data_IF_991761666486
#
_entry.id   IF_991761666486
#
_cell.length_a   1.000
_cell.length_b   1.000
_cell.length_c   1.000
_cell.angle_alpha   90.00
_cell.angle_beta   90.00
_cell.angle_gamma   90.00
#
_symmetry.space_group_name_H-M   'P 1'
#
loop_
_entity.id
_entity.type
_entity.pdbx_description
1 polymer ?
#
# COMPACT_ATOMS: atom_id res chain seq x y z
N UNK A 1 -11.85 2.17 -21.24
CA UNK A 1 -10.87 1.55 -19.81
C UNK A 1 -9.61 1.59 -20.24
N UNK A 2 -9.18 2.37 -19.74
CA UNK A 2 -7.38 2.32 -19.50
C UNK A 2 -7.57 1.70 -18.12
N UNK A 3 -6.75 0.48 -18.34
CA UNK A 3 -5.98 -0.51 -17.35
C UNK A 3 -4.86 0.73 -16.90
N UNK A 4 -4.82 1.02 -15.20
CA UNK A 4 -3.53 2.37 -14.76
C UNK A 4 -2.83 1.17 -14.91
N UNK A 5 -1.30 1.73 -15.50
CA UNK A 5 -0.16 0.67 -14.75
C UNK A 5 0.32 1.81 -13.77
N UNK A 6 0.58 0.85 -12.90
CA UNK A 6 1.83 1.02 -11.90
C UNK A 6 2.84 1.55 -12.43
N UNK A 7 2.75 2.78 -12.77
CA UNK A 7 4.02 3.96 -12.98
C UNK A 7 4.65 4.30 -12.01
N UNK A 8 5.30 3.14 -11.89
CA UNK A 8 6.21 3.62 -10.31
C UNK A 8 7.22 2.16 -10.22
N UNK A 9 7.01 1.62 -11.45
CA UNK A 9 8.55 0.52 -11.13
C UNK A 9 9.64 0.59 -12.01
N UNK A 10 9.53 2.47 -12.82
CA UNK A 10 9.89 2.67 -13.89
C UNK A 10 10.73 3.92 -13.69
N UNK A 11 11.43 4.43 -11.92
CA UNK A 11 11.81 5.26 -11.70
C UNK A 11 13.14 4.73 -10.60
N UNK A 12 13.56 3.35 -11.45
CA UNK A 12 14.79 2.99 -10.73
C UNK A 12 16.01 3.38 -10.61
N UNK A 13 16.09 4.59 -9.26
CA UNK A 13 17.16 5.29 -9.22
C UNK A 13 18.75 4.36 -9.56
N UNK A 14 18.83 5.21 -10.44
CA UNK A 14 20.56 4.31 -11.29
C UNK A 14 21.37 3.58 -10.26
N UNK A 15 20.92 4.44 -8.72
CA UNK A 15 22.08 3.59 -8.24
C UNK A 15 21.77 2.29 -7.58
N UNK A 16 21.07 1.43 -7.93
CA UNK A 16 20.18 0.38 -7.34
C UNK A 16 20.07 -0.36 -8.20
N UNK A 17 20.42 0.08 -9.67
CA UNK A 17 20.58 -1.02 -11.59
C UNK A 17 21.59 -2.47 -10.84
N UNK A 18 21.52 -3.42 -11.16
CA UNK A 18 21.80 -4.52 -10.82
C UNK A 18 22.99 -4.95 -12.23
N UNK A 19 24.04 -5.43 -12.23
CA UNK A 19 24.88 -5.86 -13.42
C UNK A 19 24.03 -6.68 -14.10
N UNK A 20 24.96 -6.64 -15.20
CA UNK A 20 24.18 -7.96 -16.56
C UNK A 20 24.18 -9.18 -15.83
N UNK A 21 22.88 -10.30 -15.78
CA UNK A 21 23.16 -11.67 -15.07
C UNK A 21 22.59 -11.43 -13.76
N UNK A 22 22.83 -10.30 -12.65
CA UNK A 22 22.01 -10.24 -11.38
C UNK A 22 20.72 -10.35 -11.17
N UNK A 23 19.93 -10.98 -10.29
CA UNK A 23 18.81 -11.00 -9.82
C UNK A 23 18.72 -10.40 -8.40
N UNK A 24 17.82 -9.66 -7.69
CA UNK A 24 17.57 -9.43 -6.32
C UNK A 24 16.64 -10.63 -5.74
N UNK A 25 16.52 -11.04 -4.59
CA UNK A 25 15.80 -11.87 -3.95
C UNK A 25 15.12 -11.56 -2.86
N UNK A 26 14.82 -12.09 -2.00
CA UNK A 26 14.52 -12.02 -1.01
C UNK A 26 14.28 -13.33 0.02
N UNK A 27 14.32 -13.86 1.38
CA UNK A 27 14.48 -14.81 1.82
C UNK A 27 12.85 -14.55 2.98
N UNK A 28 12.49 -15.65 3.50
CA UNK A 28 11.18 -15.66 3.82
C UNK A 28 11.61 -14.74 5.72
N UNK A 29 12.58 -14.76 5.86
CA UNK A 29 12.84 -13.74 7.27
C UNK A 29 13.20 -12.15 6.67
N UNK A 30 12.69 -11.96 5.48
CA UNK A 30 13.17 -10.40 4.94
C UNK A 30 14.46 -10.21 4.48
N UNK A 31 15.48 -10.95 4.44
CA UNK A 31 17.28 -10.62 4.16
C UNK A 31 17.30 -10.90 2.22
N UNK A 32 17.28 -9.99 1.94
CA UNK A 32 17.76 -9.44 0.46
C UNK A 32 18.96 -9.73 0.19
N UNK A 33 19.12 -10.80 -1.12
CA UNK A 33 20.10 -11.41 -1.42
C UNK A 33 20.11 -11.14 -3.04
N UNK A 34 21.78 -11.25 -3.99
CA UNK A 34 21.64 -11.66 -4.51
C UNK A 34 22.16 -12.14 -5.57
N UNK A 35 21.77 -13.25 -6.40
CA UNK A 35 21.75 -14.15 -7.51
C UNK A 35 22.23 -13.41 -8.81
N UNK A 36 23.93 -13.75 -8.71
CA UNK A 36 24.52 -13.86 -10.12
C UNK A 36 24.33 -15.27 -10.78
N UNK A 37 23.83 -15.18 -11.80
CA UNK A 37 23.29 -16.36 -13.09
C UNK A 37 24.42 -16.58 -14.13
N UNK A 38 24.94 -15.40 -14.17
CA UNK A 38 26.59 -16.00 -14.79
C UNK A 38 27.41 -16.62 -14.05
N UNK A 39 27.41 -16.54 -13.08
CA UNK A 39 28.76 -17.11 -11.90
C UNK A 39 27.91 -17.95 -11.13
N UNK A 40 27.08 -18.56 -11.27
CA UNK A 40 26.11 -19.49 -10.17
C UNK A 40 26.41 -19.09 -9.10
N UNK A 41 26.67 -17.70 -8.10
CA UNK A 41 26.73 -17.58 -7.28
C UNK A 41 25.54 -16.63 -6.21
N UNK A 42 25.24 -16.82 -4.95
CA UNK A 42 25.14 -15.63 -4.32
C UNK A 42 25.41 -15.04 -3.56
N UNK A 43 25.27 -13.63 -3.37
CA UNK A 43 26.04 -12.91 -2.38
C UNK A 43 24.80 -11.78 -1.48
N UNK A 44 25.33 -11.82 -0.10
CA UNK A 44 24.10 -10.76 0.77
C UNK A 44 24.50 -9.07 0.88
N UNK A 45 25.39 -8.90 0.07
CA UNK A 45 25.78 -7.16 -0.29
C UNK A 45 25.01 -7.01 -1.80
N UNK A 46 25.04 -5.91 -2.08
CA UNK A 46 24.94 -5.64 -3.71
C UNK A 46 26.12 -5.24 -3.99
N UNK A 47 26.24 -5.93 -5.25
CA UNK A 47 27.48 -5.88 -6.24
C UNK A 47 28.03 -4.52 -6.77
N UNK A 48 26.89 -3.10 -6.39
CA UNK A 48 27.52 -2.11 -6.78
C UNK A 48 27.54 -1.19 -5.36
N UNK A 49 27.28 -1.17 -4.83
CA UNK A 49 27.17 -0.32 -3.67
C UNK A 49 27.78 -0.98 -2.50
N UNK A 50 27.82 -2.13 -2.33
CA UNK A 50 28.41 -3.20 -1.29
C UNK A 50 27.32 -3.30 -0.17
N UNK A 51 25.87 -2.66 -0.14
CA UNK A 51 25.11 -2.24 1.13
C UNK A 51 24.53 -3.85 1.29
N UNK A 52 24.09 -4.38 2.33
CA UNK A 52 22.93 -4.80 2.83
C UNK A 52 21.94 -4.83 3.05
N UNK A 53 20.77 -4.95 2.09
CA UNK A 53 19.30 -4.49 2.32
C UNK A 53 18.32 -5.40 3.05
N UNK A 54 17.34 -5.11 4.22
CA UNK A 54 16.18 -6.01 4.54
C UNK A 54 14.89 -5.53 3.85
N UNK A 55 14.27 -6.27 3.72
CA UNK A 55 12.45 -6.09 3.51
C UNK A 55 11.81 -5.89 4.59
N UNK A 56 11.00 -4.67 4.29
CA UNK A 56 9.83 -5.04 5.70
C UNK A 56 8.97 -5.90 6.21
N UNK A 57 9.02 -6.40 7.43
CA UNK A 57 8.52 -7.84 7.83
C UNK A 57 7.74 -8.28 6.96
N UNK A 58 6.21 -7.64 7.35
CA UNK A 58 5.25 -7.83 6.77
C UNK A 58 4.67 -7.26 5.43
N UNK A 59 4.60 -8.35 4.26
CA UNK A 59 4.28 -8.12 2.88
C UNK A 59 3.35 -6.57 3.14
N UNK A 60 3.09 -5.62 2.18
CA UNK A 60 2.62 -4.50 2.13
C UNK A 60 0.89 -4.65 1.99
N UNK A 61 0.00 -4.41 2.72
CA UNK A 61 -1.47 -4.22 2.63
C UNK A 61 -2.04 -5.06 0.92
N UNK A 62 -2.82 -5.97 0.86
CA UNK A 62 -3.20 -6.18 -0.38
C UNK A 62 -2.35 -6.78 -1.05
N UNK A 63 -0.91 -7.22 -0.52
CA UNK A 63 -0.02 -8.46 -1.05
C UNK A 63 -0.24 -9.54 -0.35
N UNK A 64 -0.33 -10.40 -1.21
CA UNK A 64 0.13 -12.05 -0.80
C UNK A 64 1.09 -13.02 -1.18
N UNK A 65 1.91 -13.52 -0.48
CA UNK A 65 2.72 -14.62 -0.89
C UNK A 65 1.92 -15.81 -1.27
N UNK A 66 2.07 -16.27 -2.45
CA UNK A 66 2.14 -17.64 -2.84
C UNK A 66 3.28 -18.48 -3.97
N UNK A 67 3.43 -19.92 -3.71
CA UNK A 67 3.41 -20.86 -4.35
C UNK A 67 3.46 -21.44 -5.74
N UNK A 68 4.18 -21.52 -6.68
CA UNK A 68 4.01 -22.73 -7.95
C UNK A 68 4.14 -23.53 -7.28
N UNK A 69 3.75 -24.67 -8.48
CA UNK A 69 3.82 -25.94 -8.49
C UNK A 69 5.28 -26.45 -8.74
N UNK A 70 6.22 -25.29 -8.86
CA UNK A 70 7.83 -25.68 -9.03
C UNK A 70 8.36 -25.21 -7.69
N UNK A 71 7.55 -24.87 -6.95
CA UNK A 71 8.04 -24.38 -5.39
C UNK A 71 8.77 -23.21 -5.60
N UNK A 72 8.40 -22.25 -6.68
CA UNK A 72 8.67 -20.97 -6.95
C UNK A 72 8.05 -19.52 -6.44
N UNK A 73 8.42 -18.80 -5.67
CA UNK A 73 8.26 -18.18 -5.16
C UNK A 73 6.83 -16.70 -5.93
N UNK A 74 5.93 -16.29 -5.61
CA UNK A 74 5.60 -15.19 -6.45
C UNK A 74 4.58 -14.43 -5.54
N UNK A 75 3.94 -13.35 -6.19
CA UNK A 75 3.33 -12.34 -5.16
C UNK A 75 2.29 -12.00 -5.80
N UNK A 76 1.15 -12.11 -4.88
CA UNK A 76 -0.17 -11.36 -5.61
C UNK A 76 -0.57 -10.23 -5.57
N UNK A 77 -0.84 -9.62 -5.99
CA UNK A 77 -1.14 -8.01 -5.61
C UNK A 77 -2.61 -8.22 -6.11
N UNK A 78 -3.55 -8.13 -4.92
CA UNK A 78 -4.81 -8.20 -4.98
C UNK A 78 -5.55 -6.58 -5.51
N UNK A 79 -4.85 -5.89 -4.63
CA UNK A 79 -5.26 -4.46 -5.15
C UNK A 79 -5.31 -4.09 -6.50
N UNK A 80 -4.20 -4.25 -6.94
CA UNK A 80 -4.47 -4.14 -8.79
C UNK A 80 -4.47 -5.15 -9.67
N UNK A 81 -4.86 -6.03 -9.00
CA UNK A 81 -5.25 -7.68 -9.38
C UNK A 81 -4.02 -8.38 -10.40
N UNK A 82 -3.16 -7.97 -9.79
CA UNK A 82 -1.76 -8.89 -10.56
C UNK A 82 -0.77 -9.44 -9.91
N UNK A 83 -0.11 -10.33 -10.63
CA UNK A 83 0.98 -11.65 -10.49
C UNK A 83 2.21 -10.78 -11.18
N UNK A 84 3.23 -11.33 -9.77
CA UNK A 84 4.69 -10.58 -9.99
C UNK A 84 5.54 -11.89 -9.30
N UNK A 85 6.48 -12.13 -9.96
CA UNK A 85 7.50 -12.90 -9.56
C UNK A 85 8.65 -11.99 -8.52
N UNK A 86 8.52 -10.44 -8.91
CA UNK A 86 9.24 -9.79 -8.15
C UNK A 86 8.79 -9.11 -6.58
N UNK A 87 9.13 -9.56 -5.29
CA UNK A 87 9.00 -8.93 -3.83
C UNK A 87 8.53 -7.39 -3.79
N UNK A 88 7.70 -7.04 -3.57
CA UNK A 88 6.83 -5.43 -3.80
C UNK A 88 7.46 -5.39 -2.68
N UNK A 89 8.17 -5.64 -1.82
CA UNK A 89 8.89 -5.39 -0.28
C UNK A 89 10.52 -4.59 -1.08
N UNK A 90 10.67 -4.86 -2.15
CA UNK A 90 11.99 -4.75 -2.65
C UNK A 90 11.90 -2.99 -3.12
N UNK A 91 10.97 -2.73 -3.39
CA UNK A 91 10.75 -1.53 -3.50
C UNK A 91 11.05 -0.16 -2.79
N UNK A 92 10.88 -0.81 -0.96
CA UNK A 92 10.48 -0.52 0.14
C UNK A 92 12.10 -0.77 1.22
N UNK A 93 12.94 -1.40 0.10
CA UNK A 93 14.77 -1.71 0.92
C UNK A 93 14.59 -0.79 2.04
N UNK A 94 14.87 -0.83 3.34
CA UNK A 94 15.65 -0.18 4.08
C UNK A 94 17.12 -0.43 3.76
N UNK A 95 18.05 0.46 3.99
CA UNK A 95 19.49 -0.07 3.95
C UNK A 95 19.75 -0.28 5.94
N UNK A 96 20.45 -0.83 6.33
CA UNK A 96 20.78 -1.48 7.56
C UNK A 96 21.53 -0.21 8.05
N UNK A 97 21.56 1.16 7.58
CA UNK A 97 21.91 2.19 7.90
C UNK A 97 21.40 3.04 8.21
N UNK A 98 21.25 3.91 9.68
CA UNK A 98 19.81 4.70 9.83
C UNK A 98 20.19 5.88 9.68
N UNK A 99 20.66 6.41 8.37
CA UNK A 99 20.98 7.61 7.66
C UNK A 99 19.61 8.13 7.01
N UNK A 100 18.49 8.84 7.49
CA UNK A 100 17.21 9.07 6.20
C UNK A 100 17.83 9.37 5.10
N UNK A 101 16.84 8.30 3.97
CA UNK A 101 17.07 9.07 2.75
C UNK A 101 15.61 10.22 2.24
N UNK A 102 15.78 11.29 2.67
CA UNK A 102 14.79 12.29 2.09
C UNK A 102 14.64 12.57 0.75
N UNK A 103 14.30 11.30 -0.14
CA UNK A 103 13.58 11.60 -1.41
C UNK A 103 12.37 12.48 -1.66
N UNK A 104 12.61 13.37 -1.73
CA UNK A 104 11.03 14.22 -1.49
C UNK A 104 10.34 13.57 -3.00
N UNK A 105 9.44 12.83 -2.87
CA UNK A 105 8.83 12.51 -3.86
C UNK A 105 7.96 13.49 -4.55
N UNK A 106 8.00 13.92 -6.06
CA UNK A 106 7.16 14.95 -6.34
C UNK A 106 5.58 14.37 -6.84
N UNK A 107 4.93 15.26 -6.02
CA UNK A 107 2.95 15.21 -6.70
C UNK A 107 3.12 15.97 -7.61
N UNK A 108 2.35 16.00 -8.88
CA UNK A 108 1.58 16.80 -9.44
C UNK A 108 0.18 17.01 -9.46
N UNK A 109 -0.94 17.82 -10.25
CA UNK A 109 -1.77 17.83 -10.01
C UNK A 109 -2.66 16.34 -10.74
N UNK A 110 -1.46 15.58 -11.91
CA UNK A 110 -2.16 14.21 -12.16
C UNK A 110 -2.11 12.49 -11.25
N UNK A 111 -1.18 13.11 -10.04
CA UNK A 111 -1.01 12.46 -9.07
C UNK A 111 -2.39 11.96 -7.87
N UNK A 112 -2.74 10.77 -8.47
CA UNK A 112 -3.34 9.84 -7.62
C UNK A 112 -3.57 9.85 -6.18
N UNK A 113 -4.35 9.66 -5.46
CA UNK A 113 -4.09 9.51 -4.08
C UNK A 113 -3.87 8.06 -3.83
N UNK A 114 -3.87 7.02 -4.73
CA UNK A 114 -3.50 5.72 -4.79
C UNK A 114 -1.47 6.25 -4.55
N UNK A 115 -1.42 6.44 -5.41
CA UNK A 115 -0.19 6.82 -5.95
C UNK A 115 0.84 7.70 -4.74
N UNK A 116 -0.11 8.84 -4.26
CA UNK A 116 0.37 9.18 -3.16
C UNK A 116 1.03 8.23 -1.82
N UNK A 117 0.27 7.48 -1.22
CA UNK A 117 -0.33 6.74 -0.27
C UNK A 117 0.78 5.68 -0.63
N UNK A 118 1.31 5.29 -1.61
CA UNK A 118 2.43 3.91 -2.15
C UNK A 118 3.66 3.54 -1.85
N UNK A 119 3.25 2.64 -0.73
CA UNK A 119 4.21 2.00 -0.06
C UNK A 119 4.15 2.34 1.35
N UNK A 120 3.01 2.90 1.90
CA UNK A 120 2.88 3.42 2.95
C UNK A 120 1.52 2.34 3.76
N UNK A 121 1.59 1.77 5.23
CA UNK A 121 1.22 1.12 5.57
C UNK A 121 0.10 2.34 6.79
N UNK A 122 -1.14 1.73 7.03
CA UNK A 122 -2.25 2.62 7.76
C UNK A 122 -2.65 1.78 8.81
N UNK A 123 -2.84 0.09 8.96
CA UNK A 123 -2.71 -0.43 9.72
C UNK A 123 -2.94 -0.02 11.44
N UNK A 124 -4.23 -0.68 12.17
CA UNK A 124 -4.08 0.36 12.88
C UNK A 124 -4.28 1.61 13.42
N UNK A 125 -4.41 2.74 12.54
CA UNK A 125 -5.11 3.72 12.08
C UNK A 125 -6.26 4.13 11.95
N UNK A 126 -7.21 4.74 12.84
CA UNK A 126 -8.63 5.36 12.48
C UNK A 126 -8.56 6.92 11.77
N UNK A 127 -9.32 6.27 10.56
CA UNK A 127 -9.58 7.58 9.84
C UNK A 127 -10.94 7.89 9.57
N UNK A 128 -11.04 9.22 9.66
CA UNK A 128 -12.25 9.55 9.43
C UNK A 128 -12.62 10.59 8.27
N UNK A 129 -13.27 10.36 7.17
CA UNK A 129 -13.42 11.03 5.95
C UNK A 129 -15.13 11.78 5.70
N UNK A 130 -15.05 12.85 6.21
CA UNK A 130 -16.41 13.81 5.76
C UNK A 130 -16.82 13.43 4.41
N UNK A 131 -18.16 13.50 3.66
CA UNK A 131 -18.35 13.12 2.26
C UNK A 131 -17.74 12.46 1.77
N UNK A 132 -17.52 11.07 2.48
CA UNK A 132 -16.54 9.94 1.55
C UNK A 132 -17.27 9.41 0.47
N UNK A 133 -18.87 9.44 0.12
CA UNK A 133 -20.26 8.87 -0.28
C UNK A 133 -19.49 9.24 -2.02
N UNK A 134 -18.82 9.98 -2.26
CA UNK A 134 -18.29 10.56 -3.88
C UNK A 134 -17.14 11.61 -4.17
N UNK A 135 -16.84 11.60 -5.31
CA UNK A 135 -15.66 12.45 -5.73
C UNK A 135 -14.50 12.29 -4.76
N UNK A 136 -13.43 13.10 -4.66
CA UNK A 136 -12.16 13.43 -3.60
C UNK A 136 -12.69 12.85 -2.44
N UNK A 137 -13.57 12.65 -1.43
CA UNK A 137 -13.86 12.73 -0.40
C UNK A 137 -13.87 10.57 -0.47
N UNK A 138 -14.50 10.29 -1.82
CA UNK A 138 -14.78 8.80 -2.05
C UNK A 138 -13.06 8.62 -2.34
N UNK A 139 -12.34 8.49 -2.97
CA UNK A 139 -11.05 8.34 -3.13
C UNK A 139 -10.31 8.23 -2.18
N UNK A 140 -10.13 10.10 -1.70
CA UNK A 140 -9.56 9.06 -0.22
C UNK A 140 -9.69 8.36 0.89
N UNK A 141 -11.22 8.70 1.11
CA UNK A 141 -11.38 6.69 2.20
C UNK A 141 -11.03 6.03 1.53
N UNK A 142 -11.26 5.37 0.03
CA UNK A 142 -11.28 4.39 -0.82
C UNK A 142 -9.44 4.03 -0.50
N UNK A 143 -8.53 5.10 -0.87
CA UNK A 143 -7.13 4.96 -0.57
C UNK A 143 -6.23 4.94 0.77
N UNK A 144 -6.94 5.43 2.13
CA UNK A 144 -6.91 4.87 3.11
C UNK A 144 -7.23 2.98 3.67
N UNK A 145 -8.35 2.67 3.39
CA UNK A 145 -8.86 1.90 3.62
C UNK A 145 -8.27 0.35 2.46
N UNK A 146 -7.69 0.52 1.20
CA UNK A 146 -6.56 -0.17 0.54
C UNK A 146 -5.36 0.13 1.43
N UNK A 147 -5.01 0.75 2.14
CA UNK A 147 -3.87 0.61 3.16
C UNK A 147 -3.78 0.57 4.51
N UNK A 148 -4.95 -0.60 4.72
CA UNK A 148 -4.93 -1.07 5.90
C UNK A 148 -5.71 -0.15 7.13
N UNK A 149 -6.07 1.16 6.59
CA UNK A 149 -6.43 1.90 7.85
C UNK A 149 -8.23 1.66 7.91
N UNK A 150 -8.52 1.54 9.19
CA UNK A 150 -9.65 1.94 9.79
C UNK A 150 -10.59 2.72 9.07
N UNK A 151 -11.53 2.74 8.56
CA UNK A 151 -11.71 4.24 7.77
C UNK A 151 -13.51 4.26 7.73
N UNK A 152 -13.77 5.56 8.36
CA UNK A 152 -15.59 5.72 8.85
C UNK A 152 -15.62 6.60 7.51
N UNK A 153 -16.37 6.23 6.69
CA UNK A 153 -16.97 6.92 5.96
C UNK A 153 -18.51 7.78 6.46
N UNK A 154 -18.34 9.61 6.84
CA UNK A 154 -19.18 10.04 7.36
C UNK A 154 -20.13 11.27 6.99
N UNK A 155 -21.04 11.04 6.20
CA UNK A 155 -21.75 10.94 4.83
C UNK A 155 -23.47 11.16 5.75
N UNK A 156 -23.93 12.06 5.05
CA UNK A 156 -25.40 12.91 5.06
C UNK A 156 -26.58 11.62 4.97
N UNK A 157 -26.07 10.71 3.67
CA UNK A 157 -26.94 10.36 2.80
C UNK A 157 -26.54 8.64 3.08
N UNK A 158 -27.21 8.27 3.90
CA UNK A 158 -26.42 6.40 4.41
C UNK A 158 -26.55 5.83 3.44
N UNK A 159 -27.87 5.74 2.46
CA UNK A 159 -27.67 4.71 1.36
C UNK A 159 -26.74 5.00 0.04
N UNK A 160 -26.43 6.14 0.19
CA UNK A 160 -24.82 6.04 -0.86
C UNK A 160 -23.36 6.57 -0.56
N UNK A 161 -23.68 6.32 0.95
CA UNK A 161 -22.53 6.00 1.80
C UNK A 161 -22.42 4.49 1.96
N UNK A 162 -23.50 3.59 2.31
CA UNK A 162 -23.45 2.18 2.19
C UNK A 162 -23.30 1.88 1.15
N UNK A 163 -23.51 2.23 -0.61
CA UNK A 163 -22.80 2.18 -1.47
C UNK A 163 -21.55 2.10 -1.91
N UNK A 164 -20.76 3.27 -1.11
CA UNK A 164 -19.26 3.30 -1.25
C UNK A 164 -19.14 2.03 -0.55
N UNK A 165 -19.12 1.80 1.03
CA UNK A 165 -18.62 1.07 1.17
C UNK A 165 -18.13 -0.18 0.67
N UNK A 166 -19.16 -0.77 -0.06
CA UNK A 166 -19.73 -1.80 -1.32
C UNK A 166 -18.54 -1.94 -2.16
N UNK A 167 -18.83 -0.55 -2.44
CA UNK A 167 -17.50 -0.69 -3.72
C UNK A 167 -15.58 -1.03 -3.16
N UNK A 168 -15.79 -0.74 -1.75
CA UNK A 168 -14.29 -0.55 -1.44
C UNK A 168 -14.11 -1.89 -0.82
N UNK A 169 -15.47 -2.69 -0.33
CA UNK A 169 -15.30 -4.15 0.21
C UNK A 169 -15.30 -4.71 -1.21
N UNK A 170 -15.88 -4.67 -2.69
CA UNK A 170 -15.48 -5.43 -3.67
C UNK A 170 -14.40 -5.67 -4.59
N UNK A 171 -13.67 -4.31 -4.09
CA UNK A 171 -12.31 -4.01 -4.40
C UNK A 171 -11.32 -4.96 -3.13
N UNK A 172 -11.66 -4.71 -2.21
CA UNK A 172 -10.79 -5.42 -1.10
C UNK A 172 -11.96 -5.82 0.35
N UNK A 173 -12.24 -7.14 0.00
CA UNK A 173 -13.03 -7.02 1.18
C UNK A 173 -12.34 -7.82 2.67
N UNK A 174 -11.17 -7.50 2.88
CA UNK A 174 -10.67 -7.04 4.08
C UNK A 174 -10.57 -6.09 4.92
N UNK A 175 -10.92 -5.45 3.57
CA UNK A 175 -10.81 -3.03 4.03
C UNK A 175 -11.61 -3.36 5.26
N UNK A 176 -11.26 -2.45 6.34
CA UNK A 176 -12.03 -2.09 7.61
C UNK A 176 -12.63 -0.60 7.49
N UNK A 177 -13.80 -0.75 6.77
CA UNK A 177 -14.94 0.12 6.61
C UNK A 177 -15.96 0.20 6.99
N UNK A 178 -16.57 1.40 7.26
CA UNK A 178 -17.84 1.54 7.68
C UNK A 178 -18.60 3.03 7.33
N UNK A 179 -19.77 2.56 7.05
CA UNK A 179 -20.13 4.16 7.11
C UNK A 179 -21.17 5.01 8.41
N UNK A 180 -21.16 6.26 8.74
CA UNK A 180 -21.93 6.40 9.97
C UNK A 180 -22.27 7.63 9.56
N UNK A 181 -23.67 8.07 10.35
CA UNK A 181 -24.59 9.04 9.51
C UNK A 181 -23.35 10.22 10.02
N UNK A 182 -23.39 11.58 9.14
CA UNK A 182 -23.34 12.83 9.57
C UNK A 182 -23.54 13.85 9.09
N UNK A 183 -24.19 14.72 9.38
CA UNK A 183 -24.51 15.98 9.21
C UNK A 183 -24.12 17.47 9.92
N UNK A 184 -23.18 17.66 9.07
CA UNK A 184 -22.02 19.16 9.52
C UNK A 184 -22.88 20.18 9.81
N UNK A 185 -24.12 20.37 8.76
CA UNK A 185 -25.13 21.47 8.84
C UNK A 185 -25.66 21.09 10.93
N UNK A 186 -25.78 20.42 11.12
CA UNK A 186 -26.63 20.32 12.74
C UNK A 186 -25.42 19.86 13.41
N UNK A 187 -25.59 21.16 13.93
CA UNK A 187 -24.69 20.97 16.14
C UNK A 187 -24.78 19.56 16.32
N UNK A 188 -26.09 18.94 16.86
CA UNK A 188 -26.19 18.03 17.56
C UNK A 188 -25.79 16.96 16.58
N UNK A 189 -25.86 16.91 15.61
CA UNK A 189 -25.39 15.90 15.10
C UNK A 189 -23.85 15.52 14.68
N UNK A 190 -22.91 16.34 14.93
CA UNK A 190 -21.91 16.17 15.18
C UNK A 190 -21.41 15.98 16.55
N UNK A 191 -22.21 16.51 17.15
CA UNK A 191 -21.97 16.05 18.79
C UNK A 191 -22.70 14.28 19.08
N UNK A 192 -23.45 13.82 18.68
CA UNK A 192 -24.04 12.73 18.45
C UNK A 192 -23.27 11.88 18.03
N UNK A 193 -22.02 11.98 16.76
CA UNK A 193 -20.97 11.42 15.71
C UNK A 193 -19.60 11.23 16.49
N UNK A 194 -19.46 12.33 17.75
CA UNK A 194 -18.22 12.53 18.17
C UNK A 194 -18.72 11.90 19.17
N UNK A 195 -19.69 11.57 20.09
CA UNK A 195 -19.77 10.69 21.14
C UNK A 195 -20.07 9.00 20.72
N UNK A 196 -20.75 8.78 19.65
CA UNK A 196 -20.65 7.73 19.09
C UNK A 196 -19.19 7.42 18.88
N UNK A 197 -18.33 7.79 18.34
CA UNK A 197 -17.21 7.29 17.94
C UNK A 197 -15.93 7.12 18.96
N UNK A 198 -16.29 7.90 20.14
CA UNK A 198 -15.20 7.97 21.58
C UNK A 198 -16.05 6.73 21.92
N UNK A 199 -17.31 6.21 22.03
CA UNK A 199 -17.56 5.01 22.51
C UNK A 199 -17.17 3.66 21.53
N UNK A 200 -16.73 3.80 20.50
CA UNK A 200 -16.26 2.72 19.92
C UNK A 200 -15.02 1.82 20.26
N UNK A 201 -14.09 2.92 20.73
CA UNK A 201 -12.84 2.51 21.16
C UNK A 201 -12.04 1.75 20.34
N UNK A 202 -12.17 2.26 18.92
CA UNK A 202 -11.05 1.86 17.88
C UNK A 202 -10.04 2.83 17.63
#
# INVERSE_FOLDING_TARGET
MAALRYAGLDDTDSEDELPPGWEERTTKDGWVYYANHTEEKTQWEHPKTGKRKRVAGDLPYGWEQETDENGQVFFVDHINKRTTYLDPRLAFTVDDNPTKPTTRQRYDGSTTAMEILQGRDFTGKVVVVTGANSGIGFETAKSFALHGAHVILACRNMARASEAVSHILEEWHKAKVEAVTLDLALLRSVQHFAEAFKAKNV
#
